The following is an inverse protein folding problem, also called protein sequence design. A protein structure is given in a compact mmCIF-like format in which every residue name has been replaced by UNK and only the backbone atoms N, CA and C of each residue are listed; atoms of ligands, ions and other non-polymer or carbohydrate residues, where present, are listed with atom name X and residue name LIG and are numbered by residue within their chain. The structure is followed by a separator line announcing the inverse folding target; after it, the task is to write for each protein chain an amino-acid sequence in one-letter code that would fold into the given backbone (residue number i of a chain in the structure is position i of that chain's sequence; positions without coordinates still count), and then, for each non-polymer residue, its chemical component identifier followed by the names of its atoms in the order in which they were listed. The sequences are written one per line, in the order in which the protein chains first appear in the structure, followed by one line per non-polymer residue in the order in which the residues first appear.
data_IF_863024580855
#
_entry.id   IF_863024580855
#
_cell.length_a   1.000
_cell.length_b   1.000
_cell.length_c   1.000
_cell.angle_alpha   90.00
_cell.angle_beta   90.00
_cell.angle_gamma   90.00
#
_symmetry.space_group_name_H-M   'P 1'
#
loop_
_entity.id
_entity.type
_entity.pdbx_description
1 polymer ?
#
# COMPACT_ATOMS: atom_id res chain seq x y z
N UNK A 1 -41.14 -0.34 75.12
CA UNK A 1 -42.00 -1.17 73.90
C UNK A 1 -40.76 -0.24 72.83
N UNK A 2 -40.50 -0.70 72.51
CA UNK A 2 -39.57 -0.62 71.27
C UNK A 2 -40.31 -0.85 69.27
N UNK A 3 -40.37 0.20 69.07
CA UNK A 3 -40.16 0.41 67.73
C UNK A 3 -39.97 0.48 66.61
N UNK A 4 -39.59 -0.47 65.65
CA UNK A 4 -38.90 -0.89 65.03
C UNK A 4 -39.66 -0.31 63.49
N UNK A 5 -38.90 0.56 62.63
CA UNK A 5 -39.72 1.02 61.53
C UNK A 5 -39.24 0.13 60.55
N UNK A 6 -40.76 -0.08 59.56
CA UNK A 6 -40.36 -0.96 58.30
C UNK A 6 -39.45 -0.92 57.50
N UNK A 7 -39.21 -1.59 56.95
CA UNK A 7 -38.38 -1.73 55.38
C UNK A 7 -38.86 -1.68 54.37
N UNK A 8 -38.85 0.16 54.02
CA UNK A 8 -39.33 -0.19 52.89
C UNK A 8 -38.45 -1.13 52.01
N UNK A 9 -39.10 -1.49 51.14
CA UNK A 9 -39.34 -2.37 49.75
C UNK A 9 -38.62 -1.72 48.61
N UNK A 10 -37.27 -1.26 48.59
CA UNK A 10 -36.02 -0.55 47.54
C UNK A 10 -36.13 -1.86 46.62
N UNK A 11 -37.46 -1.75 45.65
CA UNK A 11 -37.28 -2.53 44.49
C UNK A 11 -35.50 -2.51 44.14
N UNK A 12 -34.92 -3.84 44.06
CA UNK A 12 -33.50 -3.91 43.51
C UNK A 12 -33.44 -3.52 42.11
N UNK A 13 -33.36 -1.91 41.46
CA UNK A 13 -32.84 -1.81 40.55
C UNK A 13 -31.24 -2.23 40.39
N UNK A 14 -31.50 -3.92 39.95
CA UNK A 14 -30.42 -3.98 39.71
C UNK A 14 -29.30 -3.47 38.92
N UNK A 15 -28.45 -2.39 39.55
CA UNK A 15 -27.44 -2.21 38.99
C UNK A 15 -26.21 -2.80 38.35
N UNK A 16 -26.59 -3.18 36.97
CA UNK A 16 -25.97 -4.24 36.33
C UNK A 16 -24.58 -3.61 36.22
N UNK A 17 -23.42 -4.19 37.02
CA UNK A 17 -21.81 -3.92 36.62
C UNK A 17 -21.82 -4.09 35.48
N UNK A 18 -21.07 -3.02 34.58
CA UNK A 18 -20.35 -3.26 33.04
C UNK A 18 -20.49 -4.99 32.73
N UNK A 19 -21.19 -5.37 31.93
CA UNK A 19 -21.16 -7.09 31.96
C UNK A 19 -19.85 -6.70 30.91
N UNK A 20 -18.71 -7.58 31.29
CA UNK A 20 -17.85 -8.21 30.38
C UNK A 20 -18.57 -8.92 29.13
N UNK A 21 -18.39 -8.63 27.78
CA UNK A 21 -19.45 -9.82 27.20
C UNK A 21 -18.85 -10.52 26.90
N UNK A 22 -19.28 -11.35 27.81
CA UNK A 22 -19.14 -13.40 28.09
C UNK A 22 -20.22 -14.16 26.79
N UNK A 23 -19.76 -13.81 25.32
CA UNK A 23 -20.01 -14.85 24.16
C UNK A 23 -18.63 -14.78 23.18
N UNK A 24 -18.20 -15.74 22.84
CA UNK A 24 -17.52 -16.08 21.91
C UNK A 24 -18.01 -16.46 20.37
N UNK A 25 -18.63 -15.21 20.47
CA UNK A 25 -19.45 -15.17 18.77
C UNK A 25 -17.60 -14.75 17.85
N UNK A 26 -16.91 -15.43 17.32
CA UNK A 26 -16.21 -15.96 16.18
C UNK A 26 -15.31 -14.29 15.92
N UNK A 27 -15.17 -13.80 16.43
CA UNK A 27 -13.59 -12.23 16.37
C UNK A 27 -14.01 -11.40 17.59
N UNK A 28 -12.84 -11.38 18.43
CA UNK A 28 -12.98 -10.08 19.08
C UNK A 28 -12.37 -8.53 18.52
N UNK A 29 -13.08 -7.58 19.24
CA UNK A 29 -12.76 -5.84 18.21
C UNK A 29 -11.32 -6.12 17.76
N UNK A 30 -10.22 -6.68 18.66
CA UNK A 30 -9.02 -6.21 17.99
C UNK A 30 -9.13 -7.36 16.41
N UNK A 31 -9.54 -8.23 16.22
CA UNK A 31 -9.19 -9.36 15.16
C UNK A 31 -10.32 -8.42 13.70
N UNK A 32 -11.17 -7.79 14.27
CA UNK A 32 -11.74 -7.43 12.75
C UNK A 32 -11.03 -5.87 12.83
N UNK A 33 -10.49 -5.25 13.30
CA UNK A 33 -9.14 -4.02 13.21
C UNK A 33 -8.14 -4.91 12.26
N UNK A 34 -7.20 -5.52 12.89
CA UNK A 34 -6.64 -6.60 12.46
C UNK A 34 -6.99 -6.81 10.75
N UNK A 35 -8.08 -7.04 10.67
CA UNK A 35 -9.03 -7.34 9.25
C UNK A 35 -9.14 -6.65 8.07
N UNK A 36 -9.67 -4.95 8.89
CA UNK A 36 -9.26 -4.06 8.09
C UNK A 36 -8.39 -3.51 7.45
N UNK A 37 -7.34 -3.23 8.53
CA UNK A 37 -5.92 -2.70 8.25
C UNK A 37 -5.61 -3.68 7.23
N UNK A 38 -5.60 -5.55 7.13
CA UNK A 38 -5.27 -5.77 6.02
C UNK A 38 -5.74 -5.61 4.52
N UNK A 39 -7.49 -5.35 4.43
CA UNK A 39 -8.08 -5.40 3.15
C UNK A 39 -7.69 -4.03 3.02
N UNK A 40 -7.53 -2.51 3.85
CA UNK A 40 -6.97 -1.16 3.62
C UNK A 40 -5.65 -1.00 3.10
N UNK A 41 -4.64 -2.52 3.51
CA UNK A 41 -3.20 -2.39 2.79
C UNK A 41 -3.32 -3.20 1.26
N UNK A 42 -4.31 -4.26 1.07
CA UNK A 42 -4.63 -4.73 -0.36
C UNK A 42 -4.86 -4.05 -1.06
N UNK A 43 -5.76 -3.12 -1.14
CA UNK A 43 -6.47 -1.98 -1.47
C UNK A 43 -5.24 -0.86 -1.84
N UNK A 44 -4.37 -0.15 -0.57
CA UNK A 44 -3.20 0.54 -1.39
C UNK A 44 -2.29 -0.29 -2.00
N UNK A 45 -1.79 -1.30 -2.08
CA UNK A 45 -1.31 -2.12 -3.03
C UNK A 45 -1.44 -2.56 -4.31
N UNK A 46 -2.83 -2.17 -4.44
CA UNK A 46 -3.78 -2.27 -5.68
C UNK A 46 -3.70 -0.84 -6.43
N UNK A 47 -3.79 0.03 -5.93
CA UNK A 47 -3.34 1.38 -5.77
C UNK A 47 -2.14 1.84 -6.92
N UNK A 48 -0.90 1.26 -5.89
CA UNK A 48 0.30 0.83 -5.91
C UNK A 48 1.00 0.77 -7.75
N UNK A 49 -0.21 -0.72 -7.76
CA UNK A 49 -0.04 -1.23 -9.03
C UNK A 49 -0.38 -0.87 -10.28
N UNK A 50 -1.71 -0.19 -9.83
CA UNK A 50 -2.03 0.75 -10.86
C UNK A 50 -1.42 1.98 -11.32
N UNK A 51 -0.87 2.83 -10.08
CA UNK A 51 -0.36 3.90 -10.22
C UNK A 51 1.16 3.38 -11.34
N UNK A 52 1.62 2.25 -10.93
CA UNK A 52 3.11 2.02 -11.84
C UNK A 52 2.81 1.83 -12.77
N UNK A 53 1.99 1.40 -13.57
CA UNK A 53 1.17 0.77 -14.83
C UNK A 53 1.42 1.94 -15.50
N UNK A 54 0.34 3.24 -14.66
CA UNK A 54 0.57 3.85 -15.66
C UNK A 54 1.83 5.11 -15.98
N UNK A 55 2.59 5.22 -14.87
CA UNK A 55 3.90 5.51 -15.34
C UNK A 55 4.32 4.83 -16.56
N UNK A 56 4.49 3.39 -16.50
CA UNK A 56 5.15 2.60 -17.63
C UNK A 56 4.47 3.45 -19.61
N UNK A 57 3.48 3.64 -19.11
CA UNK A 57 2.71 4.49 -20.40
C UNK A 57 2.77 5.81 -20.29
N UNK A 58 3.33 6.39 -19.47
CA UNK A 58 4.03 7.44 -19.44
C UNK A 58 5.66 7.43 -20.38
N UNK A 59 6.50 6.73 -19.70
CA UNK A 59 7.36 6.15 -19.71
C UNK A 59 7.46 5.61 -21.37
N UNK A 60 6.92 5.16 -21.92
CA UNK A 60 6.81 4.89 -23.28
C UNK A 60 6.35 6.10 -23.93
N UNK A 61 5.38 7.15 -23.50
CA UNK A 61 5.39 7.93 -24.50
C UNK A 61 6.37 9.24 -24.39
N UNK A 62 7.22 9.14 -23.36
CA UNK A 62 8.47 9.88 -23.52
C UNK A 62 9.34 9.43 -24.27
N UNK A 63 9.99 7.75 -24.09
CA UNK A 63 10.62 7.29 -25.01
C UNK A 63 10.21 7.32 -26.56
N UNK A 64 9.03 6.91 -27.05
CA UNK A 64 8.31 7.48 -27.96
C UNK A 64 8.66 8.79 -28.87
N UNK A 65 8.66 10.08 -28.16
CA UNK A 65 8.72 11.55 -28.50
C UNK A 65 9.92 11.07 -28.64
N UNK A 66 10.93 11.35 -27.51
CA UNK A 66 11.98 11.17 -27.82
C UNK A 66 13.19 10.55 -28.92
N UNK A 67 13.36 9.13 -29.18
CA UNK A 67 13.37 8.64 -29.94
C UNK A 67 13.13 8.94 -31.41
N UNK A 68 12.06 9.43 -31.64
CA UNK A 68 12.16 10.59 -32.95
C UNK A 68 13.10 12.20 -33.28
N UNK A 69 13.93 12.12 -31.95
CA UNK A 69 15.05 13.42 -32.15
C UNK A 69 16.11 12.61 -31.84
N UNK A 70 16.05 11.35 -31.35
CA UNK A 70 17.53 11.06 -31.15
C UNK A 70 18.12 10.07 -32.52
N UNK A 71 17.11 9.74 -33.33
CA UNK A 71 17.11 8.73 -34.55
C UNK A 71 18.01 9.61 -35.60
N UNK A 72 19.34 9.69 -35.93
CA UNK A 72 20.49 10.26 -36.69
C UNK A 72 19.42 9.98 -38.47
N UNK A 73 18.83 9.24 -39.05
CA UNK A 73 17.72 9.00 -40.13
C UNK A 73 16.60 9.82 -40.34
N UNK A 74 16.43 11.08 -39.43
CA UNK A 74 15.25 11.63 -39.92
C UNK A 74 15.85 13.69 -39.29
N UNK A 75 17.11 13.74 -39.32
CA UNK A 75 17.63 15.20 -38.72
C UNK A 75 17.08 16.08 -39.61
N UNK A 76 16.26 16.83 -39.41
CA UNK A 76 16.32 17.99 -39.64
C UNK A 76 17.15 18.86 -38.56
N UNK A 77 18.59 19.61 -39.51
CA UNK A 77 19.47 20.74 -38.90
C UNK A 77 19.10 20.95 -37.26
N UNK A 78 17.76 21.79 -37.17
CA UNK A 78 17.05 22.34 -35.87
C UNK A 78 16.47 21.62 -35.15
N UNK A 79 16.55 20.59 -35.42
CA UNK A 79 15.59 19.31 -34.28
C UNK A 79 15.38 19.70 -32.81
N UNK A 80 14.82 20.37 -32.14
CA UNK A 80 14.78 21.06 -30.84
C UNK A 80 14.69 19.94 -30.22
N UNK A 81 15.55 20.10 -29.15
CA UNK A 81 16.26 18.68 -27.92
C UNK A 81 14.93 18.26 -27.42
N UNK A 82 14.04 18.83 -26.97
CA UNK A 82 13.09 19.22 -25.87
C UNK A 82 11.93 19.02 -26.88
N UNK A 83 11.21 17.69 -27.90
CA UNK A 83 9.87 17.40 -28.56
C UNK A 83 8.92 18.25 -27.57
N UNK A 84 8.03 18.72 -28.63
CA UNK A 84 6.51 19.44 -27.77
C UNK A 84 6.02 18.13 -27.05
N UNK A 85 5.33 18.09 -25.40
CA UNK A 85 4.67 17.29 -24.99
C UNK A 85 5.56 16.59 -23.88
N UNK A 86 7.37 16.80 -23.73
CA UNK A 86 7.93 16.08 -23.24
C UNK A 86 7.61 16.55 -21.64
N UNK A 87 8.04 17.94 -21.65
CA UNK A 87 7.40 18.37 -20.29
C UNK A 87 6.41 18.04 -19.60
N UNK A 88 4.97 17.84 -20.37
CA UNK A 88 4.20 17.14 -19.86
C UNK A 88 4.01 15.51 -19.44
N UNK A 89 4.74 15.01 -20.02
CA UNK A 89 4.81 13.59 -19.61
C UNK A 89 5.83 13.78 -18.29
N UNK A 90 7.06 14.10 -18.80
CA UNK A 90 7.94 14.69 -17.39
C UNK A 90 6.83 15.01 -15.93
N UNK A 91 6.14 16.02 -16.11
CA UNK A 91 4.95 16.12 -15.15
C UNK A 91 4.62 15.48 -14.57
N UNK A 92 3.50 14.95 -15.20
CA UNK A 92 3.00 13.55 -15.19
C UNK A 92 3.15 12.41 -14.24
N UNK A 93 4.44 12.34 -14.79
CA UNK A 93 5.72 11.45 -13.64
C UNK A 93 5.98 11.57 -12.56
N UNK A 94 6.63 12.71 -12.15
CA UNK A 94 6.65 13.10 -10.98
C UNK A 94 5.09 13.45 -10.27
N UNK A 95 4.39 13.90 -10.69
CA UNK A 95 3.00 13.72 -9.81
C UNK A 95 2.58 12.17 -9.17
N UNK A 96 2.86 11.12 -10.34
CA UNK A 96 2.65 9.89 -10.22
C UNK A 96 3.58 9.36 -9.04
N UNK A 97 5.14 9.76 -8.81
CA UNK A 97 5.92 9.64 -8.03
C UNK A 97 5.43 9.86 -6.66
N UNK A 98 4.76 11.38 -6.55
CA UNK A 98 4.09 12.28 -5.30
C UNK A 98 3.02 10.82 -5.22
N UNK A 99 2.24 10.44 -5.63
CA UNK A 99 0.99 9.59 -5.79
C UNK A 99 1.78 8.57 -4.76
N UNK A 100 2.56 7.54 -5.47
CA UNK A 100 3.12 6.44 -4.84
C UNK A 100 4.09 6.66 -3.53
N UNK A 101 4.15 8.02 -2.97
CA UNK A 101 4.85 8.31 -2.01
C UNK A 101 3.61 8.49 -0.61
N UNK A 102 2.45 8.61 -1.08
CA UNK A 102 1.45 8.81 -0.19
C UNK A 102 0.77 7.91 -0.17
N UNK A 103 0.77 6.56 -0.78
CA UNK A 103 0.56 5.08 -0.86
C UNK A 103 1.70 4.24 0.31
N UNK A 104 2.67 4.47 -0.07
CA UNK A 104 3.53 4.22 0.45
C UNK A 104 3.49 4.57 2.00
N UNK A 105 3.31 5.61 2.52
CA UNK A 105 3.24 6.45 3.76
C UNK A 105 1.82 5.85 4.51
N UNK A 106 1.14 5.98 3.30
CA UNK A 106 -0.47 5.46 3.64
C UNK A 106 -0.35 3.65 4.47
N UNK A 107 0.61 3.08 3.67
CA UNK A 107 0.53 2.02 4.18
C UNK A 107 1.93 1.21 5.09
N UNK A 108 2.60 2.29 5.31
CA UNK A 108 3.51 1.87 6.83
C UNK A 108 2.67 2.65 7.76
N UNK A 109 1.97 3.78 8.34
CA UNK A 109 0.84 4.23 8.59
C UNK A 109 0.55 2.65 9.32
N UNK A 110 -0.19 2.09 8.44
CA UNK A 110 -1.19 0.64 8.57
C UNK A 110 -0.48 -0.12 9.65
N UNK A 111 0.63 -0.32 8.95
CA UNK A 111 1.69 -1.08 9.45
C UNK A 111 1.85 -0.56 11.19
N UNK A 112 2.19 0.47 10.98
CA UNK A 112 2.60 1.27 12.77
C UNK A 112 1.19 1.34 13.32
N UNK A 113 0.08 1.28 13.15
CA UNK A 113 -1.30 0.81 13.95
C UNK A 113 -1.39 -0.80 14.30
N UNK A 114 -1.22 -1.69 13.23
CA UNK A 114 -1.13 -2.75 13.98
C UNK A 114 0.04 -3.35 14.86
N UNK A 115 1.61 -2.72 14.55
CA UNK A 115 2.73 -2.80 15.79
C UNK A 115 1.76 -2.38 17.28
N UNK A 116 1.02 -1.51 17.31
CA UNK A 116 0.68 -0.88 18.66
C UNK A 116 -0.54 -1.51 19.13
N UNK A 117 -1.20 -2.24 18.27
CA UNK A 117 -2.09 -3.48 18.47
C UNK A 117 -1.56 -4.54 18.75
N UNK A 118 -0.42 -4.70 18.39
CA UNK A 118 0.23 -6.20 18.62
C UNK A 118 0.87 -6.68 20.19
N UNK A 119 0.58 -4.71 20.19
CA UNK A 119 1.22 -4.85 22.16
C UNK A 119 0.36 -5.67 22.83
N UNK A 120 -0.93 -5.14 22.76
CA UNK A 120 -2.25 -5.60 23.15
C UNK A 120 -2.86 -7.07 23.25
N UNK A 121 -2.38 -7.51 21.70
CA UNK A 121 -3.06 -9.26 21.45
C UNK A 121 -1.73 -9.93 20.77
N UNK A 122 -0.74 -9.53 22.15
CA UNK A 122 0.41 -11.02 21.62
C UNK A 122 -0.18 -12.21 21.89
N UNK A 123 0.62 -12.99 20.71
CA UNK A 123 0.16 -14.07 20.15
C UNK A 123 -1.21 -14.91 19.90
N UNK A 124 -2.31 -13.85 19.91
CA UNK A 124 -3.19 -14.17 18.93
C UNK A 124 -4.02 -14.50 17.48
N UNK A 125 -4.40 -15.46 17.20
CA UNK A 125 -4.56 -15.91 16.01
C UNK A 125 -5.10 -14.81 15.32
N UNK A 126 -5.18 -14.41 14.29
CA UNK A 126 -5.64 -13.14 13.50
C UNK A 126 -5.99 -13.94 12.02
N UNK A 127 -7.29 -13.33 11.64
CA UNK A 127 -7.87 -14.37 10.65
C UNK A 127 -7.78 -15.40 10.65
N UNK A 128 -7.46 -16.47 9.67
CA UNK A 128 -7.82 -18.30 9.76
C UNK A 128 -7.24 -18.59 10.90
N UNK A 129 -5.71 -18.51 10.05
CA UNK A 129 -4.35 -19.53 10.95
C UNK A 129 -3.40 -18.40 11.31
N UNK A 130 -3.06 -17.32 11.00
CA UNK A 130 -1.63 -16.30 11.05
C UNK A 130 -2.04 -15.17 12.48
N UNK A 131 -0.43 -15.63 13.22
CA UNK A 131 -0.73 -14.21 14.16
C UNK A 131 -0.13 -13.43 13.64
N UNK A 132 -0.56 -11.74 14.34
CA UNK A 132 -0.27 -10.74 14.18
C UNK A 132 1.01 -10.30 13.75
N UNK A 133 1.95 -10.69 14.59
CA UNK A 133 3.35 -10.83 14.07
C UNK A 133 4.03 -11.04 12.70
N UNK A 134 3.53 -11.95 12.38
CA UNK A 134 4.13 -12.82 11.01
C UNK A 134 3.29 -11.76 9.89
N UNK A 135 1.91 -11.36 10.15
CA UNK A 135 1.21 -10.47 9.22
C UNK A 135 1.85 -8.97 9.42
N UNK A 136 1.95 -8.54 10.56
CA UNK A 136 3.05 -6.90 10.32
C UNK A 136 4.27 -7.25 9.67
N UNK A 137 5.00 -8.20 10.02
CA UNK A 137 6.59 -8.56 9.60
C UNK A 137 6.04 -8.82 7.96
N UNK A 138 5.12 -9.45 7.45
CA UNK A 138 5.19 -9.54 5.63
C UNK A 138 4.88 -8.30 5.17
N UNK A 139 3.68 -7.13 5.66
CA UNK A 139 3.62 -6.06 5.31
C UNK A 139 4.81 -4.99 5.66
N UNK A 140 5.27 -5.50 6.59
CA UNK A 140 6.97 -4.37 6.47
C UNK A 140 7.34 -4.71 5.40
N UNK A 141 7.97 -5.85 5.03
CA UNK A 141 8.78 -6.34 4.04
C UNK A 141 8.25 -6.18 2.88
N UNK A 142 6.53 -6.03 2.22
CA UNK A 142 6.35 -5.12 1.14
C UNK A 142 6.58 -3.76 0.95
N UNK A 143 6.02 -3.17 2.65
CA UNK A 143 7.19 -1.65 2.34
C UNK A 143 7.98 -1.20 1.89
N UNK A 144 9.35 -2.19 2.54
CA UNK A 144 10.07 -1.39 1.93
C UNK A 144 10.74 -2.38 0.67
N UNK A 145 10.11 -3.09 0.11
CA UNK A 145 10.12 -3.09 -1.45
C UNK A 145 9.54 -2.16 -2.16
N UNK A 146 8.24 -1.58 -2.00
CA UNK A 146 7.54 0.00 -1.91
C UNK A 146 8.18 0.73 -2.31
N UNK A 147 9.54 1.14 -1.01
CA UNK A 147 10.19 2.08 -0.69
C UNK A 147 11.01 2.34 -1.49
N UNK A 148 12.18 0.81 -1.77
CA UNK A 148 13.12 0.72 -3.00
C UNK A 148 12.94 0.79 -3.88
N UNK A 149 11.98 0.33 -4.71
CA UNK A 149 11.33 0.74 -5.65
C UNK A 149 10.90 2.13 -5.99
N UNK A 150 10.34 2.66 -5.49
CA UNK A 150 9.85 4.23 -5.35
C UNK A 150 11.47 4.92 -5.68
N UNK A 151 12.76 5.07 -5.01
CA UNK A 151 13.49 5.49 -5.13
C UNK A 151 13.98 5.36 -6.50
N UNK A 152 14.09 4.50 -7.05
CA UNK A 152 14.72 4.01 -8.75
C UNK A 152 13.57 5.05 -9.13
N UNK A 153 12.43 5.01 -9.30
CA UNK A 153 11.50 5.05 -9.76
C UNK A 153 11.49 7.10 -9.82
N UNK A 154 11.73 7.14 -8.51
CA UNK A 154 12.16 8.99 -8.58
C UNK A 154 13.17 8.89 -9.49
N UNK A 155 14.85 8.30 -9.22
CA UNK A 155 15.72 8.48 -10.05
C UNK A 155 15.30 8.59 -11.69
N UNK A 156 14.89 7.71 -11.77
CA UNK A 156 14.09 7.62 -13.49
C UNK A 156 13.50 8.99 -13.82
N UNK A 157 12.35 9.36 -13.08
CA UNK A 157 11.61 10.64 -13.16
C UNK A 157 12.83 11.62 -13.53
N UNK A 158 13.34 11.62 -13.04
CA UNK A 158 14.05 13.19 -12.61
C UNK A 158 14.94 13.06 -14.10
N UNK A 159 15.93 12.22 -14.65
CA UNK A 159 16.60 12.06 -15.42
C UNK A 159 16.13 11.05 -17.15
N UNK A 160 14.93 10.23 -16.73
CA UNK A 160 14.48 10.19 -18.64
C UNK A 160 14.16 11.20 -19.21
N UNK A 161 13.71 12.47 -19.17
CA UNK A 161 13.49 13.47 -19.67
C UNK A 161 14.91 14.16 -20.40
N UNK A 162 16.07 13.75 -19.72
CA UNK A 162 17.48 14.51 -19.93
C UNK A 162 18.49 13.65 -20.69
N UNK A 163 17.85 12.05 -21.05
CA UNK A 163 18.42 10.71 -21.59
C UNK A 163 19.37 11.33 -23.31
N UNK A 164 20.74 11.79 -23.63
CA UNK A 164 21.08 11.55 -24.69
C UNK A 164 21.17 10.66 -25.61
N UNK A 165 21.26 9.23 -25.30
CA UNK A 165 20.96 8.38 -25.99
C UNK A 165 19.51 7.11 -26.07
N UNK A 166 19.77 6.90 -26.90
CA UNK A 166 18.50 5.65 -27.39
C UNK A 166 18.72 4.49 -25.88
N UNK A 167 19.87 4.31 -26.23
CA UNK A 167 19.94 3.35 -25.27
C UNK A 167 19.60 3.49 -23.98
N UNK A 168 20.12 4.51 -23.13
CA UNK A 168 19.96 5.69 -21.98
C UNK A 168 18.37 5.51 -21.43
N UNK A 169 17.52 6.08 -22.67
CA UNK A 169 16.21 6.32 -22.86
C UNK A 169 15.63 4.65 -22.54
N UNK A 170 16.08 3.73 -23.59
CA UNK A 170 15.50 2.20 -23.35
C UNK A 170 15.69 1.82 -22.07
N UNK A 171 16.77 2.02 -21.25
CA UNK A 171 17.38 1.48 -20.34
C UNK A 171 16.62 1.89 -19.00
N UNK A 172 16.15 3.01 -19.02
CA UNK A 172 14.92 3.85 -17.86
C UNK A 172 13.38 3.39 -17.95
N UNK A 173 13.14 3.56 -19.17
CA UNK A 173 12.50 2.51 -19.70
C UNK A 173 11.92 1.22 -18.79
N UNK A 174 12.69 0.20 -19.45
CA UNK A 174 13.36 -1.31 -19.59
C UNK A 174 13.47 -1.30 -17.30
N UNK A 175 13.80 -0.50 -16.61
CA UNK A 175 14.23 -0.57 -15.63
C UNK A 175 12.78 -0.25 -14.54
N UNK A 176 11.96 0.89 -15.48
CA UNK A 176 10.63 1.19 -14.60
C UNK A 176 9.94 -0.05 -15.03
N UNK A 177 9.61 -0.92 -15.44
CA UNK A 177 8.48 -1.98 -15.98
C UNK A 177 9.41 -3.04 -15.29
N UNK A 178 10.72 -3.08 -14.87
CA UNK A 178 11.37 -4.77 -14.08
C UNK A 178 11.48 -4.34 -12.86
N UNK A 179 11.36 -3.11 -12.25
CA UNK A 179 11.35 -3.33 -10.38
C UNK A 179 9.98 -3.81 -10.34
N UNK A 180 8.93 -3.96 -11.25
CA UNK A 180 7.49 -4.24 -10.25
C UNK A 180 7.37 -5.64 -10.47
N UNK A 181 7.91 -6.18 -11.58
CA UNK A 181 8.35 -8.27 -11.57
C UNK A 181 8.91 -8.48 -10.52
N UNK A 182 9.90 -7.73 -9.55
CA UNK A 182 11.03 -8.19 -8.76
C UNK A 182 10.71 -8.97 -7.85
N UNK A 183 9.76 -8.62 -7.50
CA UNK A 183 9.78 -9.04 -5.92
C UNK A 183 8.43 -10.19 -5.68
N UNK A 184 8.63 -11.43 -6.42
CA UNK A 184 7.16 -12.61 -6.62
C UNK A 184 6.70 -12.95 -5.23
N UNK A 185 8.04 -12.84 -4.25
CA UNK A 185 7.32 -13.15 -2.19
C UNK A 185 6.63 -11.98 -2.39
N UNK A 186 7.10 -11.04 -2.48
CA UNK A 186 5.74 -9.81 -2.03
C UNK A 186 4.42 -10.08 -2.60
N UNK A 187 4.18 -10.77 -4.02
CA UNK A 187 3.17 -10.82 -4.67
C UNK A 187 2.23 -12.13 -3.78
N UNK A 188 3.07 -13.15 -3.66
CA UNK A 188 2.47 -14.23 -3.03
C UNK A 188 2.40 -14.10 -1.37
N UNK A 189 3.02 -13.50 -0.90
CA UNK A 189 2.70 -12.76 0.62
C UNK A 189 1.28 -11.89 0.28
N UNK A 190 0.93 -10.92 -0.31
CA UNK A 190 -0.55 -10.24 -0.25
C UNK A 190 -1.50 -11.84 -1.32
N UNK A 191 -1.47 -12.45 -1.77
CA UNK A 191 -2.37 -13.20 -2.27
C UNK A 191 -3.03 -14.17 -1.38
N UNK A 192 -1.48 -14.44 -0.31
CA UNK A 192 -1.68 -15.02 1.06
C UNK A 192 -2.59 -14.55 2.20
N UNK A 193 -1.91 -12.73 2.24
CA UNK A 193 -2.96 -12.54 2.95
C UNK A 193 -4.49 -11.99 2.54
N UNK A 194 -4.21 -12.01 1.46
CA UNK A 194 -6.03 -11.85 0.52
C UNK A 194 -6.93 -13.38 1.10
N UNK A 195 -6.34 -14.57 0.39
CA UNK A 195 -7.06 -15.36 0.88
C UNK A 195 -6.95 -15.36 2.80
N UNK A 196 -6.00 -15.52 3.42
CA UNK A 196 -6.41 -15.19 5.16
C UNK A 196 -8.00 -14.15 5.57
N UNK A 197 -7.47 -12.80 5.13
CA UNK A 197 -8.72 -11.88 5.12
C UNK A 197 -9.82 -12.13 4.38
N UNK A 198 -9.90 -12.79 3.67
CA UNK A 198 -11.31 -12.36 2.77
C UNK A 198 -11.99 -13.76 3.28
N UNK A 199 -13.53 -13.16 3.25
CA UNK A 199 -14.35 -14.20 3.85
C UNK A 199 -14.48 -15.18 2.87
N UNK A 200 -15.03 -16.55 3.74
CA UNK A 200 -15.33 -17.02 2.67
C UNK A 200 -16.59 -17.03 2.71
N UNK A 201 -16.71 -16.79 0.78
CA UNK A 201 -18.20 -17.12 0.39
C UNK A 201 -19.41 -18.06 0.66
N UNK A 202 -20.12 -17.71 2.09
CA UNK A 202 -21.10 -18.93 2.39
C UNK A 202 -22.12 -18.81 1.13
#
# INVERSE_FOLDING_TARGET
MSATPDRLNVSKTRIQSPRTPASPSGSTVGASRVSDAALKFLELFKKWQSTVQKGSQYCNAIENVKKGVLDPAGKEPEANPYPANLELYCKNLAILNSILGDVLNSAETTVEQLKVLHVLMKDEVVGRSWNLGKVIEGMQNVCDCMKSELDVKRTIAENIGHSISSTELMLHVSLWDQLSNRNEACYLFLRMLEIEFSAPQS
#
